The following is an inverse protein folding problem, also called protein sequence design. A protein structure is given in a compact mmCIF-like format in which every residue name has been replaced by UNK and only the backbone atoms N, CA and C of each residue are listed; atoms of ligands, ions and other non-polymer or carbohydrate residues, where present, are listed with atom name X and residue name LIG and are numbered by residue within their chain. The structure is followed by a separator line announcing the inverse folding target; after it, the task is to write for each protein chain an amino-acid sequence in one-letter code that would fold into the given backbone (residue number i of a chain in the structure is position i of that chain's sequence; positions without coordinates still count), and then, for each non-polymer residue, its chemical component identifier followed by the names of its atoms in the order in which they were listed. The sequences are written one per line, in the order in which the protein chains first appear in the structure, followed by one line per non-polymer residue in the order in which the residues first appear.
data_IF_139980923690
#
_entry.id   IF_139980923690
#
_cell.length_a   1.000
_cell.length_b   1.000
_cell.length_c   1.000
_cell.angle_alpha   90.00
_cell.angle_beta   90.00
_cell.angle_gamma   90.00
#
_symmetry.space_group_name_H-M   'P 1'
#
loop_
_entity.id
_entity.type
_entity.pdbx_description
1 polymer ?
#
# COMPACT_ATOMS: atom_id res chain seq x y z
N UNK A 1 51.12 -6.79 33.40
CA UNK A 1 49.57 -7.24 33.83
C UNK A 1 49.20 -5.75 33.47
N UNK A 2 49.14 -5.00 34.19
CA UNK A 2 48.46 -3.67 34.47
C UNK A 2 48.25 -3.04 33.34
N UNK A 3 49.31 -2.96 32.44
CA UNK A 3 49.43 -2.11 31.27
C UNK A 3 48.59 -2.47 30.19
N UNK A 4 48.40 -4.07 30.07
CA UNK A 4 48.11 -4.65 29.03
C UNK A 4 46.22 -4.70 29.50
N UNK A 5 45.64 -4.29 30.59
CA UNK A 5 44.44 -4.65 31.34
C UNK A 5 43.99 -2.56 31.03
N UNK A 6 44.87 -1.91 31.02
CA UNK A 6 44.31 -0.56 30.69
C UNK A 6 44.25 -0.19 29.16
N UNK A 7 44.90 -1.19 28.70
CA UNK A 7 44.68 -1.08 26.78
C UNK A 7 43.73 -1.90 26.42
N UNK A 8 43.47 -2.92 27.30
CA UNK A 8 41.84 -3.47 26.76
C UNK A 8 40.95 -2.75 27.27
N UNK A 9 40.90 -2.19 28.64
CA UNK A 9 39.53 -1.08 28.76
C UNK A 9 39.38 0.17 27.82
N UNK A 10 40.89 1.14 27.51
CA UNK A 10 40.52 2.07 26.35
C UNK A 10 39.73 1.24 25.09
N UNK A 11 40.25 0.10 24.74
CA UNK A 11 39.85 -0.25 23.43
C UNK A 11 38.17 -0.97 23.64
N UNK A 12 37.79 -1.57 24.55
CA UNK A 12 36.36 -1.72 25.39
C UNK A 12 35.60 -0.71 24.94
N UNK A 13 36.31 0.53 26.04
CA UNK A 13 35.18 1.55 25.74
C UNK A 13 35.11 2.76 24.18
N UNK A 14 36.23 2.50 23.49
CA UNK A 14 35.95 2.46 22.06
C UNK A 14 35.42 2.13 21.19
N UNK A 15 35.02 0.96 21.30
CA UNK A 15 34.00 -0.01 21.11
C UNK A 15 32.57 -0.03 21.40
N UNK A 16 32.67 0.38 22.55
CA UNK A 16 31.26 0.68 22.88
C UNK A 16 30.70 2.11 22.43
N UNK A 17 31.98 3.31 22.63
CA UNK A 17 31.29 4.01 21.37
C UNK A 17 30.75 4.26 20.33
N UNK A 18 31.77 3.62 19.53
CA UNK A 18 31.31 3.05 17.91
C UNK A 18 29.80 2.47 18.37
N UNK A 19 29.50 1.18 18.88
CA UNK A 19 28.41 0.35 18.48
C UNK A 19 27.49 1.72 19.33
N UNK A 20 26.99 2.32 20.03
CA UNK A 20 26.60 3.14 20.28
C UNK A 20 26.15 4.36 19.01
N UNK A 21 26.79 4.92 18.37
CA UNK A 21 27.05 5.66 17.41
C UNK A 21 26.19 4.64 16.12
N UNK A 22 26.34 3.31 15.73
CA UNK A 22 26.29 2.57 14.83
C UNK A 22 24.85 2.26 14.94
N UNK A 23 24.15 2.18 16.56
CA UNK A 23 22.84 1.77 16.90
C UNK A 23 22.40 3.47 17.19
N UNK A 24 22.49 4.69 16.91
CA UNK A 24 21.52 5.90 16.93
C UNK A 24 21.69 5.82 15.17
N UNK A 25 22.93 5.37 14.04
CA UNK A 25 22.32 5.74 13.00
C UNK A 25 21.69 4.49 12.81
N UNK A 26 21.28 3.59 13.11
CA UNK A 26 20.39 2.37 12.54
C UNK A 26 18.87 2.84 12.98
N UNK A 27 19.28 2.90 14.26
CA UNK A 27 17.64 3.92 14.33
C UNK A 27 17.04 5.16 14.01
N UNK A 28 18.03 5.87 13.93
CA UNK A 28 17.82 7.21 12.85
C UNK A 28 17.26 6.49 11.39
N UNK A 29 18.12 5.59 10.56
CA UNK A 29 17.39 5.38 9.44
C UNK A 29 16.15 4.01 9.15
N UNK A 30 16.06 3.71 10.33
CA UNK A 30 14.74 2.86 10.70
C UNK A 30 13.74 3.46 10.77
N UNK A 31 13.79 5.06 11.68
CA UNK A 31 13.08 6.11 11.44
C UNK A 31 11.92 6.57 10.11
N UNK A 32 13.72 7.10 9.82
CA UNK A 32 12.91 7.25 8.09
C UNK A 32 12.64 6.47 7.14
N UNK A 33 12.72 5.64 7.23
CA UNK A 33 12.21 4.41 6.75
C UNK A 33 10.88 4.05 6.87
N UNK A 34 10.40 3.87 7.99
CA UNK A 34 9.12 3.89 9.01
C UNK A 34 8.33 5.09 8.17
N UNK A 35 8.94 6.13 8.20
CA UNK A 35 8.03 7.48 8.09
C UNK A 35 7.42 7.77 6.41
N UNK A 36 8.60 7.46 5.39
CA UNK A 36 8.44 7.12 4.29
C UNK A 36 7.54 5.81 3.79
N UNK A 37 7.13 5.05 4.41
CA UNK A 37 6.68 3.84 4.89
C UNK A 37 5.17 4.27 4.51
N UNK A 38 5.09 5.10 5.97
CA UNK A 38 3.56 5.46 6.17
C UNK A 38 3.27 6.78 5.29
N UNK A 39 3.65 7.54 4.39
CA UNK A 39 3.77 8.64 3.81
C UNK A 39 3.03 7.85 2.17
N UNK A 40 3.82 6.71 2.07
CA UNK A 40 3.14 5.80 1.03
C UNK A 40 2.04 5.18 1.13
N UNK A 41 1.94 4.62 2.33
CA UNK A 41 0.57 4.27 2.66
C UNK A 41 -0.39 4.78 2.55
N UNK A 42 -0.30 6.05 3.17
CA UNK A 42 -1.34 7.11 3.13
C UNK A 42 -1.74 7.52 1.71
N UNK A 43 -0.62 7.99 0.85
CA UNK A 43 -1.03 8.02 -1.05
C UNK A 43 -1.90 6.88 -1.44
N UNK A 44 -0.97 5.32 -1.25
CA UNK A 44 -2.29 4.59 -1.79
C UNK A 44 -3.64 4.47 -0.90
N UNK A 45 -3.61 5.00 0.28
CA UNK A 45 -4.84 4.85 1.08
C UNK A 45 -5.89 5.89 0.11
N UNK A 46 -5.29 6.81 -0.08
CA UNK A 46 -6.11 8.09 -0.56
C UNK A 46 -6.55 8.13 -2.59
N UNK A 47 -5.53 7.56 -3.07
CA UNK A 47 -5.71 7.04 -4.36
C UNK A 47 -6.68 5.81 -4.38
N UNK A 48 -7.16 4.87 -3.42
CA UNK A 48 -7.76 3.67 -3.43
C UNK A 48 -9.20 4.25 -3.20
N UNK A 49 -9.59 5.47 -2.16
CA UNK A 49 -10.57 5.99 -1.77
C UNK A 49 -11.16 7.09 -2.89
N UNK A 50 -10.32 7.55 -3.70
CA UNK A 50 -10.84 8.09 -4.75
C UNK A 50 -11.54 7.44 -5.63
N UNK A 51 -10.95 6.08 -6.31
CA UNK A 51 -11.42 5.56 -7.06
C UNK A 51 -12.57 4.61 -6.84
N UNK A 52 -13.02 4.14 -5.58
CA UNK A 52 -14.00 4.03 -4.66
C UNK A 52 -14.58 5.15 -4.49
N UNK A 53 -14.63 6.68 -4.44
CA UNK A 53 -15.87 7.80 -4.65
C UNK A 53 -16.05 7.94 -6.03
N UNK A 54 -15.02 7.58 -6.96
CA UNK A 54 -15.35 7.91 -7.94
C UNK A 54 -16.56 7.00 -8.87
N UNK A 55 -16.01 5.66 -8.93
CA UNK A 55 -16.82 4.86 -9.35
C UNK A 55 -18.26 3.63 -8.46
N UNK A 56 -18.00 4.12 -7.05
CA UNK A 56 -19.08 3.62 -6.35
C UNK A 56 -18.94 1.81 -6.84
N UNK A 57 -17.22 1.02 -6.45
CA UNK A 57 -17.27 -0.29 -6.93
C UNK A 57 -16.74 -0.58 -5.65
N UNK A 58 -17.35 -1.66 -5.00
CA UNK A 58 -16.84 -2.79 -4.20
C UNK A 58 -16.23 -4.29 -4.96
N UNK A 59 -14.93 -4.21 -5.04
CA UNK A 59 -14.73 -5.79 -5.61
C UNK A 59 -14.69 -6.89 -4.41
N UNK A 60 -15.36 -7.83 -5.16
CA UNK A 60 -15.32 -9.48 -4.43
C UNK A 60 -13.71 -9.67 -4.83
N UNK A 61 -12.90 -9.76 -3.81
CA UNK A 61 -11.58 -10.61 -3.80
C UNK A 61 -11.57 -11.82 -3.67
N UNK A 62 -12.70 -12.61 -3.13
CA UNK A 62 -12.64 -14.14 -2.97
C UNK A 62 -13.20 -14.60 -4.89
N UNK A 63 -13.69 -13.88 -5.30
CA UNK A 63 -13.76 -14.27 -7.24
C UNK A 63 -12.30 -14.28 -7.92
N UNK A 64 -12.38 -15.69 -8.75
CA UNK A 64 -11.11 -15.72 -9.54
C UNK A 64 -11.15 -15.15 -10.55
N UNK A 65 -12.66 -14.38 -10.78
CA UNK A 65 -13.03 -13.35 -11.90
C UNK A 65 -12.68 -12.10 -11.89
N UNK A 66 -12.90 -11.24 -12.86
CA UNK A 66 -12.89 -9.35 -12.37
C UNK A 66 -14.64 -9.61 -11.55
N UNK A 67 -14.82 -9.36 -10.07
CA UNK A 67 -16.37 -9.39 -10.10
C UNK A 67 -15.81 -8.60 -8.39
N UNK A 68 -17.83 -8.05 -8.57
CA UNK A 68 -17.89 -7.22 -7.20
C UNK A 68 -19.32 -6.47 -7.64
N UNK A 69 -19.53 -5.50 -6.68
CA UNK A 69 -20.49 -4.46 -6.55
C UNK A 69 -20.47 -3.49 -7.18
N UNK A 70 -21.75 -2.77 -7.46
CA UNK A 70 -21.24 -1.23 -7.91
C UNK A 70 -22.54 -0.39 -7.52
N UNK A 71 -22.78 0.67 -6.79
CA UNK A 71 -23.91 1.56 -6.61
C UNK A 71 -23.95 2.32 -7.70
N UNK A 72 -25.15 2.31 -8.23
CA UNK A 72 -25.12 2.89 -9.71
C UNK A 72 -25.35 4.38 -9.53
N UNK A 73 -24.48 5.49 -9.54
CA UNK A 73 -24.63 6.95 -9.90
C UNK A 73 -25.63 7.82 -9.88
N UNK A 74 -26.25 8.17 -8.89
CA UNK A 74 -27.43 9.20 -9.02
C UNK A 74 -29.10 8.44 -8.81
N UNK A 75 -28.50 6.97 -8.62
CA UNK A 75 -29.30 5.84 -8.31
C UNK A 75 -29.51 5.16 -7.11
N UNK A 76 -30.80 4.50 -6.33
CA UNK A 76 -30.73 3.64 -5.49
C UNK A 76 -30.72 2.58 -5.67
N UNK A 77 -29.80 1.79 -7.34
CA UNK A 77 -29.77 0.63 -7.50
C UNK A 77 -28.32 0.14 -7.04
N UNK A 78 -28.43 -0.95 -6.75
CA UNK A 78 -27.08 -1.50 -6.70
C UNK A 78 -27.23 -2.86 -7.61
N UNK A 79 -25.65 -2.80 -8.45
CA UNK A 79 -25.96 -4.13 -9.45
C UNK A 79 -24.18 -5.43 -9.33
N UNK A 80 -24.45 -6.37 -8.84
CA UNK A 80 -23.43 -7.16 -8.99
C UNK A 80 -22.95 -7.35 -10.49
N UNK A 81 -21.64 -7.52 -10.83
CA UNK A 81 -21.24 -7.69 -11.87
C UNK A 81 -19.27 -8.87 -11.59
N UNK A 82 -19.57 -9.81 -12.78
CA UNK A 82 -18.42 -10.47 -12.76
C UNK A 82 -18.11 -10.72 -14.43
N UNK A 83 -16.92 -10.54 -14.40
CA UNK A 83 -15.84 -10.60 -15.91
C UNK A 83 -15.19 -11.34 -15.95
N UNK A 84 -14.91 -12.29 -17.15
CA UNK A 84 -13.74 -13.51 -16.82
C UNK A 84 -12.71 -12.28 -17.88
N UNK A 85 -11.16 -12.40 -17.24
CA UNK A 85 -10.46 -11.78 -17.53
C UNK A 85 -9.79 -12.77 -18.92
N UNK A 86 -10.17 -13.62 -19.07
CA UNK A 86 -9.41 -14.63 -19.97
C UNK A 86 -10.33 -14.36 -21.42
N UNK A 87 -11.41 -13.51 -21.42
CA UNK A 87 -11.94 -13.66 -22.72
C UNK A 87 -12.16 -12.51 -23.14
N UNK A 88 -11.99 -11.38 -22.00
CA UNK A 88 -12.08 -10.11 -22.72
C UNK A 88 -10.47 -9.32 -22.77
N UNK A 89 -10.27 -8.17 -23.88
CA UNK A 89 -9.17 -7.79 -23.59
C UNK A 89 -9.33 -6.33 -22.08
N UNK A 90 -8.57 -6.13 -21.79
CA UNK A 90 -8.25 -5.70 -20.75
C UNK A 90 -9.17 -3.84 -21.35
N UNK A 91 -9.32 -3.44 -22.88
CA UNK A 91 -10.26 -2.19 -23.37
C UNK A 91 -11.28 -2.94 -23.21
N UNK A 92 -11.54 -3.82 -23.34
CA UNK A 92 -13.59 -4.15 -23.25
C UNK A 92 -13.36 -4.33 -22.08
N UNK A 93 -12.64 -5.16 -21.09
CA UNK A 93 -13.13 -5.06 -19.28
C UNK A 93 -13.17 -2.94 -19.13
N UNK A 94 -12.78 -2.22 -19.33
CA UNK A 94 -12.60 -1.26 -19.11
C UNK A 94 -13.96 -0.66 -19.80
N UNK A 95 -14.06 -0.64 -20.62
CA UNK A 95 -15.52 -0.09 -21.47
C UNK A 95 -16.78 -0.62 -20.44
N UNK A 96 -16.55 -1.84 -20.53
CA UNK A 96 -17.53 -2.83 -19.42
C UNK A 96 -17.43 -2.25 -18.59
N UNK A 97 -17.21 -2.02 -17.61
CA UNK A 97 -17.19 -1.03 -16.30
C UNK A 97 -17.39 0.27 -15.88
N UNK A 98 -17.36 0.91 -16.58
CA UNK A 98 -17.68 2.21 -16.99
C UNK A 98 -18.93 2.24 -17.59
N UNK A 99 -19.66 1.19 -18.47
CA UNK A 99 -20.91 1.07 -18.81
C UNK A 99 -21.68 0.81 -17.09
N UNK A 100 -20.65 -0.05 -16.65
CA UNK A 100 -21.56 -0.47 -14.97
C UNK A 100 -21.54 0.68 -14.26
N UNK A 101 -20.76 1.31 -14.13
CA UNK A 101 -20.66 2.88 -13.28
C UNK A 101 -21.46 3.76 -13.65
N UNK A 102 -21.63 4.00 -15.11
CA UNK A 102 -22.64 4.96 -15.28
C UNK A 102 -23.05 5.04 -16.61
N UNK A 103 -24.50 3.90 -15.96
CA UNK A 103 -25.15 3.47 -17.57
C UNK A 103 -25.59 4.71 -18.30
N UNK A 104 -25.58 5.16 -19.77
CA UNK A 104 -25.88 6.05 -20.54
C UNK A 104 -27.57 6.06 -20.41
N UNK A 105 -27.70 7.57 -20.08
CA UNK A 105 -29.17 7.87 -19.73
C UNK A 105 -29.87 7.45 -20.69
N UNK A 106 -31.17 6.80 -20.89
CA UNK A 106 -31.93 6.62 -21.70
C UNK A 106 -33.44 7.41 -21.45
#
# INVERSE_FOLDING_TARGET
ALAARRAALGAARAKIEDLEGARGAAAAAAQEAARRHAEEIYRLKHQVSLYAHTTNLKWDYTSENLAGVVAVTGTEEVRDFEIDPTVHSKFEIANQLWDIVDPPHH
#
